data_IF_950725131180
#
_entry.id   IF_950725131180
#
_cell.length_a   1.000
_cell.length_b   1.000
_cell.length_c   1.000
_cell.angle_alpha   90.00
_cell.angle_beta   90.00
_cell.angle_gamma   90.00
#
_symmetry.space_group_name_H-M   'P 1'
#
loop_
_entity.id
_entity.type
_entity.pdbx_description
1 polymer ?
#
# COMPACT_ATOMS: atom_id res chain seq x y z
N UNK A 1 45.31 0.68 34.53
CA UNK A 1 44.65 2.16 34.49
C UNK A 1 43.35 2.17 34.78
N UNK A 2 42.32 2.61 36.02
CA UNK A 2 40.90 2.00 35.86
C UNK A 2 40.46 3.74 34.89
N UNK A 3 40.15 3.23 33.51
CA UNK A 3 39.14 4.36 32.47
C UNK A 3 37.95 4.37 33.39
N UNK A 4 38.06 5.84 34.12
CA UNK A 4 36.38 6.54 34.23
C UNK A 4 35.57 6.10 33.38
N UNK A 5 34.50 5.20 33.05
CA UNK A 5 33.37 6.05 31.82
C UNK A 5 32.97 6.81 31.84
N UNK A 6 32.96 8.51 31.49
CA UNK A 6 32.31 9.54 31.42
C UNK A 6 31.15 9.57 30.58
N UNK A 7 30.23 9.54 31.38
CA UNK A 7 29.11 9.77 30.96
C UNK A 7 28.63 11.26 29.79
N UNK A 8 27.94 10.75 28.49
CA UNK A 8 27.80 11.62 27.63
C UNK A 8 26.21 12.35 28.20
N UNK A 9 26.73 13.37 29.05
CA UNK A 9 25.36 14.46 29.74
C UNK A 9 24.81 15.35 28.85
N UNK A 10 25.96 15.68 27.39
CA UNK A 10 25.59 16.97 26.51
C UNK A 10 25.05 15.97 25.37
N UNK A 11 24.86 15.30 25.39
CA UNK A 11 24.10 13.90 24.01
C UNK A 11 25.03 14.65 22.95
N UNK A 12 24.54 14.51 21.72
CA UNK A 12 25.66 14.60 19.95
C UNK A 12 26.28 16.08 20.00
N UNK A 13 27.16 16.09 19.64
CA UNK A 13 27.80 17.50 18.97
C UNK A 13 27.90 17.59 17.70
N UNK A 14 26.86 17.75 16.51
CA UNK A 14 27.22 18.38 15.17
C UNK A 14 28.17 18.75 14.42
N UNK A 15 28.56 19.47 15.50
CA UNK A 15 30.09 20.36 14.81
C UNK A 15 31.71 19.18 14.92
N UNK A 16 31.07 17.94 15.58
CA UNK A 16 32.60 17.26 15.50
C UNK A 16 32.39 15.86 14.83
N UNK A 17 33.08 15.18 14.28
CA UNK A 17 33.21 13.98 13.68
C UNK A 17 32.59 12.97 14.81
N UNK A 18 31.78 12.17 14.67
CA UNK A 18 31.46 10.83 15.44
C UNK A 18 33.04 10.32 16.46
N UNK A 19 34.02 10.27 16.28
CA UNK A 19 34.62 9.82 16.57
C UNK A 19 36.08 10.67 17.43
N UNK A 20 35.85 12.07 17.32
CA UNK A 20 36.13 12.99 18.13
C UNK A 20 35.41 13.92 18.80
N UNK A 21 34.05 13.00 19.16
CA UNK A 21 33.20 13.99 20.12
C UNK A 21 33.69 14.45 21.27
N UNK A 22 33.80 15.61 21.75
CA UNK A 22 33.90 16.44 22.69
C UNK A 22 33.59 15.82 24.06
N UNK A 23 34.23 15.91 25.55
CA UNK A 23 33.71 15.00 26.69
C UNK A 23 32.27 15.05 27.09
N UNK A 24 31.97 14.78 27.50
CA UNK A 24 30.71 14.05 27.93
C UNK A 24 29.62 14.20 26.61
N UNK A 25 30.01 13.76 25.71
CA UNK A 25 28.88 14.26 24.68
C UNK A 25 29.03 12.69 24.08
N UNK A 26 28.28 12.00 23.12
CA UNK A 26 28.35 10.83 22.26
C UNK A 26 27.73 11.08 20.75
N UNK A 27 28.17 10.07 20.12
CA UNK A 27 27.45 10.24 18.91
C UNK A 27 26.12 9.58 18.67
N UNK A 28 25.66 8.82 18.96
CA UNK A 28 24.13 8.25 19.62
C UNK A 28 23.30 8.74 20.22
N UNK A 29 23.72 9.71 21.00
CA UNK A 29 22.94 10.21 21.50
C UNK A 29 22.33 11.44 21.73
N UNK A 30 21.02 11.85 20.47
CA UNK A 30 20.75 13.02 20.16
C UNK A 30 19.93 14.19 21.13
N UNK A 31 19.25 13.47 21.83
CA UNK A 31 18.40 14.23 23.22
C UNK A 31 18.45 13.67 24.47
N UNK A 32 19.51 14.29 25.48
CA UNK A 32 20.09 13.75 26.40
C UNK A 32 19.20 14.88 27.40
N UNK A 33 18.34 14.43 28.41
CA UNK A 33 18.00 14.89 29.62
C UNK A 33 18.94 14.33 30.51
N UNK A 34 19.89 14.43 31.67
CA UNK A 34 20.97 14.03 31.98
C UNK A 34 20.16 13.64 33.37
N UNK A 35 19.35 14.75 34.40
CA UNK A 35 18.81 14.90 35.62
C UNK A 35 17.10 14.06 34.94
N UNK A 36 16.91 13.53 35.91
CA UNK A 36 15.46 13.21 36.41
C UNK A 36 14.42 14.13 36.96
N UNK A 37 13.48 14.00 36.56
CA UNK A 37 12.60 15.60 37.11
C UNK A 37 12.42 14.87 38.72
N UNK A 38 11.50 14.06 38.71
CA UNK A 38 11.23 13.25 39.95
C UNK A 38 12.11 12.82 41.01
N UNK A 39 13.55 12.65 41.29
CA UNK A 39 14.51 12.16 42.16
C UNK A 39 15.89 13.00 42.04
N UNK A 40 15.69 13.76 41.18
CA UNK A 40 17.28 14.84 41.09
C UNK A 40 18.31 13.59 40.44
N UNK A 41 17.93 12.52 40.16
CA UNK A 41 19.70 11.42 39.91
C UNK A 41 19.82 11.76 38.39
N UNK A 42 21.03 11.67 38.78
CA UNK A 42 21.51 11.67 37.49
C UNK A 42 21.07 10.24 36.11
N UNK A 43 20.62 9.89 35.27
CA UNK A 43 20.33 9.16 34.58
C UNK A 43 20.56 10.12 32.96
N UNK A 44 21.05 8.50 32.48
CA UNK A 44 21.43 8.55 30.97
C UNK A 44 20.03 8.03 29.99
N UNK A 45 19.48 8.92 29.77
CA UNK A 45 18.44 8.70 28.90
C UNK A 45 18.46 9.91 27.92
N UNK A 46 17.94 9.40 26.56
CA UNK A 46 17.20 9.72 25.33
C UNK A 46 15.97 10.01 25.09
N UNK A 47 15.62 10.59 24.79
CA UNK A 47 14.15 11.36 24.25
C UNK A 47 14.22 11.22 23.05
N UNK A 48 12.42 11.01 22.70
CA UNK A 48 12.67 11.42 21.12
C UNK A 48 12.83 12.72 20.46
N UNK A 49 13.04 12.87 19.42
CA UNK A 49 14.14 14.38 18.92
C UNK A 49 12.87 14.66 17.40
N UNK A 50 11.92 15.69 17.33
CA UNK A 50 11.77 15.88 15.85
C UNK A 50 12.48 17.00 15.06
N UNK A 51 12.44 15.73 13.96
CA UNK A 51 13.40 16.42 12.98
C UNK A 51 12.85 16.58 11.48
N UNK A 52 12.93 17.32 10.38
CA UNK A 52 12.48 17.01 9.19
C UNK A 52 12.94 15.96 8.60
N UNK A 53 11.95 15.30 8.13
CA UNK A 53 12.46 13.60 7.49
C UNK A 53 12.90 14.31 5.83
N UNK A 54 12.46 15.42 5.19
CA UNK A 54 12.66 15.61 4.05
C UNK A 54 13.04 17.38 3.87
N UNK A 55 13.83 18.10 3.43
CA UNK A 55 14.07 18.88 2.94
C UNK A 55 12.98 19.59 2.33
N UNK A 56 12.31 18.95 1.67
CA UNK A 56 11.37 19.84 0.73
C UNK A 56 9.91 20.36 1.47
N UNK A 57 9.17 21.11 1.42
CA UNK A 57 8.18 21.17 1.59
C UNK A 57 6.83 20.38 1.04
N UNK A 58 6.09 19.51 1.11
CA UNK A 58 4.70 19.16 0.10
C UNK A 58 3.81 20.00 -0.14
N UNK A 59 3.05 19.47 -0.87
CA UNK A 59 2.25 20.33 -1.50
C UNK A 59 1.66 22.24 -1.43
N UNK A 60 3.04 22.34 -2.05
CA UNK A 60 3.14 23.87 -1.48
C UNK A 60 2.66 24.63 -0.56
N UNK A 61 2.58 23.85 0.71
CA UNK A 61 2.31 24.45 2.45
C UNK A 61 1.02 24.13 2.73
N UNK A 62 0.00 23.05 1.82
CA UNK A 62 -1.00 22.87 2.32
C UNK A 62 -0.53 21.29 3.48
N UNK A 63 -1.73 21.10 4.16
CA UNK A 63 -1.83 19.78 5.14
C UNK A 63 -1.31 18.43 4.53
N UNK A 64 -0.47 17.59 5.29
CA UNK A 64 -0.17 16.61 4.73
C UNK A 64 -1.79 15.91 5.39
N UNK A 65 -2.68 15.05 4.69
CA UNK A 65 -3.81 14.33 4.87
C UNK A 65 -3.77 12.94 5.27
N UNK A 66 -3.03 12.64 4.50
CA UNK A 66 -2.97 10.94 4.20
C UNK A 66 -1.14 10.59 4.54
N UNK A 67 -0.98 9.52 5.41
CA UNK A 67 0.55 8.77 5.23
C UNK A 67 0.43 7.32 5.24
N UNK A 68 1.40 6.45 4.29
CA UNK A 68 1.52 5.06 4.71
C UNK A 68 2.70 4.71 4.12
N UNK A 69 3.45 3.81 4.84
CA UNK A 69 4.85 3.41 4.68
C UNK A 69 4.65 2.13 3.50
N UNK A 70 4.87 1.98 2.57
CA UNK A 70 5.23 0.84 2.06
C UNK A 70 6.20 -0.25 2.12
N UNK A 71 6.38 -1.54 2.13
CA UNK A 71 7.46 -2.47 2.07
C UNK A 71 7.61 -3.00 0.88
N UNK A 72 8.83 -3.11 0.70
CA UNK A 72 9.04 -3.78 -0.98
C UNK A 72 10.13 -4.63 -0.82
N UNK A 73 9.72 -6.17 -1.24
CA UNK A 73 11.18 -6.74 -1.38
C UNK A 73 12.01 -7.08 -2.14
N UNK A 74 13.66 -6.82 -1.97
CA UNK A 74 14.69 -6.45 -3.23
C UNK A 74 14.70 -7.84 -3.92
N UNK A 75 14.54 -7.69 -5.03
CA UNK A 75 14.51 -8.69 -5.97
C UNK A 75 16.37 -8.93 -5.95
N UNK A 76 17.29 -8.67 -5.54
CA UNK A 76 18.86 -8.72 -5.87
C UNK A 76 18.94 -9.61 -4.53
N UNK A 77 18.67 -8.90 -3.45
CA UNK A 77 18.77 -9.57 -2.41
C UNK A 77 17.36 -10.32 -1.56
N UNK A 78 17.04 -11.20 -1.77
CA UNK A 78 16.07 -11.46 -0.73
C UNK A 78 15.68 -11.27 0.40
N UNK A 79 16.84 -10.97 1.01
CA UNK A 79 16.51 -11.00 2.62
C UNK A 79 16.87 -9.25 3.46
N UNK A 80 16.72 -8.53 2.35
CA UNK A 80 16.43 -7.08 2.42
C UNK A 80 15.14 -6.18 1.54
N UNK A 81 15.02 -5.72 2.17
CA UNK A 81 13.60 -5.09 2.39
C UNK A 81 13.67 -3.68 2.36
N UNK A 82 13.11 -2.65 1.13
CA UNK A 82 13.19 -1.48 1.21
C UNK A 82 11.69 -0.66 1.45
N UNK A 83 12.17 -0.19 2.88
CA UNK A 83 10.93 0.52 2.86
C UNK A 83 10.62 2.21 2.23
N UNK A 84 9.15 2.39 1.73
CA UNK A 84 9.51 3.85 1.07
C UNK A 84 8.00 4.68 1.56
N UNK A 85 8.22 5.97 2.22
CA UNK A 85 7.00 6.70 2.67
C UNK A 85 6.27 7.41 1.27
N UNK A 86 4.52 7.55 1.64
CA UNK A 86 4.09 8.14 0.73
C UNK A 86 3.14 8.12 1.32
N UNK A 87 2.64 9.74 0.69
CA UNK A 87 1.86 11.34 1.55
C UNK A 87 0.98 11.75 0.79
N UNK A 88 -0.23 12.16 0.82
CA UNK A 88 -1.35 13.11 -0.09
C UNK A 88 -1.11 14.35 0.96
N UNK A 89 -1.15 15.46 -0.42
CA UNK A 89 -1.38 16.68 -0.02
C UNK A 89 -1.69 17.65 -1.05
N UNK A 90 -2.55 18.83 -0.69
CA UNK A 90 -2.69 19.31 -2.10
C UNK A 90 -3.17 18.81 -3.32
N UNK A 91 -4.45 17.53 -3.41
CA UNK A 91 -5.03 17.08 -4.72
C UNK A 91 -4.01 16.17 -5.18
N UNK A 92 -2.85 15.57 -4.73
CA UNK A 92 -1.41 15.40 -5.22
C UNK A 92 -0.82 14.07 -4.10
N UNK A 93 -0.65 12.76 -4.56
CA UNK A 93 0.41 12.08 -4.44
C UNK A 93 2.00 11.88 -3.71
N UNK A 94 2.46 11.58 -3.22
CA UNK A 94 3.39 12.03 -2.76
C UNK A 94 4.15 10.53 -2.61
N UNK A 95 5.38 10.36 -3.08
CA UNK A 95 6.33 8.88 -2.37
C UNK A 95 7.82 8.86 -2.59
N UNK A 96 8.00 8.56 -2.00
CA UNK A 96 9.70 8.81 -1.71
C UNK A 96 10.53 8.08 -2.58
N UNK A 97 11.79 8.41 -3.28
CA UNK A 97 12.29 8.31 -4.67
C UNK A 97 13.59 7.30 -4.14
N UNK A 98 14.48 6.38 -5.01
CA UNK A 98 15.96 6.18 -4.35
C UNK A 98 16.59 7.36 -3.90
N UNK A 99 16.57 8.72 -4.27
CA UNK A 99 17.34 9.80 -4.03
C UNK A 99 17.13 10.27 -2.24
N UNK A 100 15.85 9.51 -1.53
CA UNK A 100 15.17 9.79 -0.42
C UNK A 100 14.47 11.13 -0.55
N UNK A 101 13.92 11.75 -1.63
CA UNK A 101 13.37 12.52 -2.10
C UNK A 101 11.94 12.14 -2.93
N UNK A 102 10.77 13.18 -1.61
CA UNK A 102 9.46 12.77 -2.22
C UNK A 102 8.67 13.79 -3.33
N UNK A 103 9.01 12.55 -4.64
CA UNK A 103 8.61 12.94 -5.92
C UNK A 103 7.11 12.98 -5.89
N UNK A 104 6.13 13.75 -6.60
CA UNK A 104 4.66 13.91 -6.90
C UNK A 104 4.27 12.20 -8.00
N UNK A 105 3.67 11.98 -7.29
CA UNK A 105 3.23 10.75 -8.48
C UNK A 105 2.10 11.17 -9.91
N UNK A 106 2.49 11.06 -10.55
CA UNK A 106 2.11 11.63 -11.94
C UNK A 106 0.69 10.66 -12.75
N UNK A 107 -0.17 11.58 -13.18
CA UNK A 107 -1.68 11.26 -13.19
C UNK A 107 -2.63 10.44 -11.61
N UNK A 108 -2.07 10.65 -10.09
CA UNK A 108 -2.75 10.16 -9.48
C UNK A 108 -3.86 11.45 -9.53
N UNK A 109 -4.84 10.93 -9.17
CA UNK A 109 -6.53 11.95 -8.97
C UNK A 109 -6.29 11.68 -7.15
N UNK A 110 -6.81 12.40 -6.46
CA UNK A 110 -7.04 12.54 -5.23
C UNK A 110 -8.06 13.72 -4.55
N UNK A 111 -8.54 14.03 -4.01
CA UNK A 111 -9.34 14.82 -3.12
C UNK A 111 -8.44 15.15 -1.96
N UNK A 112 -8.27 15.65 -1.13
CA UNK A 112 -7.76 16.12 0.14
C UNK A 112 -8.75 16.98 0.68
N UNK A 113 -9.83 17.64 0.15
CA UNK A 113 -11.02 17.79 1.07
C UNK A 113 -11.87 17.33 1.25
N UNK A 114 -11.90 15.63 1.29
CA UNK A 114 -12.57 14.24 1.35
C UNK A 114 -11.23 13.64 2.45
N UNK A 115 -12.14 12.68 3.15
CA UNK A 115 -11.11 12.01 3.70
C UNK A 115 -10.32 10.85 2.88
N UNK A 116 -9.01 10.99 2.98
CA UNK A 116 -8.26 10.35 2.35
C UNK A 116 -7.51 8.88 3.61
N UNK A 117 -7.80 7.89 3.44
CA UNK A 117 -7.08 6.65 3.81
C UNK A 117 -6.33 5.73 2.81
N UNK A 118 -5.56 5.34 3.29
CA UNK A 118 -4.32 4.62 2.39
C UNK A 118 -4.04 3.12 3.60
N UNK A 119 -4.16 2.17 2.73
CA UNK A 119 -3.77 0.69 3.51
C UNK A 119 -2.47 0.22 2.88
N UNK A 120 -1.71 -0.40 3.00
CA UNK A 120 -0.63 -0.95 2.46
C UNK A 120 -1.34 -2.01 2.81
N UNK A 121 -0.68 -3.16 1.63
CA UNK A 121 -1.32 -4.43 1.29
C UNK A 121 -0.40 -4.72 0.35
N UNK A 122 -0.02 -6.09 0.39
CA UNK A 122 0.29 -6.82 -0.84
C UNK A 122 1.96 -6.18 -1.53
N UNK A 123 2.30 -5.28 -1.01
CA UNK A 123 3.53 -4.27 -1.44
C UNK A 123 2.68 -3.21 -2.16
N UNK A 124 1.80 -2.62 -2.12
CA UNK A 124 1.09 -1.68 -2.66
C UNK A 124 0.54 -1.19 -1.74
N UNK A 125 0.08 0.49 -2.11
CA UNK A 125 -1.09 0.99 -1.75
C UNK A 125 -2.14 1.13 -1.80
N UNK A 126 -3.50 0.89 -1.24
CA UNK A 126 -4.76 0.68 -1.87
C UNK A 126 -5.04 2.31 -1.18
N UNK A 127 -5.36 3.25 -2.01
CA UNK A 127 -6.14 4.98 -1.56
C UNK A 127 -7.50 4.57 -1.56
N UNK A 128 -8.33 4.49 -0.56
CA UNK A 128 -9.61 5.35 -0.76
C UNK A 128 -10.38 6.69 0.04
N UNK A 129 -10.66 7.29 -0.85
CA UNK A 129 -11.13 8.40 -0.99
C UNK A 129 -12.33 8.93 -1.63
N UNK A 130 -13.56 8.62 -1.07
CA UNK A 130 -14.77 8.08 -1.81
C UNK A 130 -14.93 7.53 -2.96
N UNK A 131 -15.24 8.05 -4.31
CA UNK A 131 -15.42 7.35 -5.86
C UNK A 131 -14.13 7.12 -5.59
N UNK A 132 -12.58 7.94 -5.60
CA UNK A 132 -11.36 7.30 -5.74
C UNK A 132 -10.85 6.40 -5.19
N UNK A 133 -11.09 5.21 -5.64
CA UNK A 133 -10.31 3.87 -4.89
C UNK A 133 -9.47 3.59 -5.94
N UNK A 134 -8.42 3.71 -5.72
CA UNK A 134 -7.03 3.49 -6.32
C UNK A 134 -5.95 2.60 -5.41
N UNK A 135 -4.96 2.43 -6.72
CA UNK A 135 -3.88 1.52 -5.92
C UNK A 135 -2.65 1.95 -6.77
N UNK A 136 -2.00 2.06 -5.95
CA UNK A 136 0.02 2.76 -5.84
C UNK A 136 0.53 1.30 -5.69
N UNK A 137 1.25 0.91 -7.02
CA UNK A 137 2.22 -0.26 -7.19
C UNK A 137 3.22 0.17 -7.22
N UNK A 138 4.06 -0.57 -5.99
CA UNK A 138 5.88 -0.50 -6.54
C UNK A 138 6.27 -1.56 -7.28
N UNK A 139 5.65 -2.60 -7.58
CA UNK A 139 5.66 -3.85 -7.31
C UNK A 139 5.98 -4.35 -9.02
N UNK A 140 4.62 -3.99 -9.35
CA UNK A 140 4.21 -4.49 -11.18
C UNK A 140 5.02 -3.99 -12.31
N UNK A 141 5.43 -4.44 -13.24
CA UNK A 141 5.26 -3.61 -14.84
C UNK A 141 4.23 -3.70 -15.10
N UNK A 142 3.80 -2.67 -16.16
CA UNK A 142 2.51 -2.51 -17.11
C UNK A 142 2.79 -2.57 -18.51
N UNK A 143 2.12 -3.63 -19.23
CA UNK A 143 2.06 -3.86 -20.33
C UNK A 143 0.75 -2.89 -21.03
N UNK A 144 1.12 -2.31 -21.92
CA UNK A 144 -0.02 -1.75 -23.07
C UNK A 144 -0.08 -2.25 -23.85
N UNK A 145 -1.55 -2.42 -24.38
CA UNK A 145 -1.93 -3.50 -25.66
C UNK A 145 -3.20 -2.85 -25.95
N UNK A 146 -3.58 -3.59 -27.14
CA UNK A 146 -4.76 -3.38 -27.83
C UNK A 146 -5.75 -4.22 -27.14
N UNK A 147 -6.68 -4.45 -27.06
CA UNK A 147 -7.71 -5.45 -26.01
C UNK A 147 -7.45 -6.45 -27.03
N UNK A 148 -7.07 -7.25 -26.23
CA UNK A 148 -7.45 -8.92 -26.68
C UNK A 148 -8.94 -9.54 -26.83
N UNK A 149 -8.89 -10.39 -27.89
CA UNK A 149 -10.03 -10.98 -27.62
C UNK A 149 -10.26 -12.47 -26.54
N UNK A 150 -9.51 -12.45 -25.79
CA UNK A 150 -9.48 -13.65 -24.29
C UNK A 150 -9.01 -12.67 -23.32
N UNK A 151 -8.73 -12.36 -22.58
CA UNK A 151 -8.14 -11.69 -20.98
C UNK A 151 -6.99 -12.25 -20.41
N UNK A 152 -5.96 -11.90 -20.05
CA UNK A 152 -5.44 -12.18 -19.15
C UNK A 152 -6.09 -12.21 -17.55
N UNK A 153 -5.57 -13.30 -16.80
CA UNK A 153 -5.85 -13.65 -15.66
C UNK A 153 -4.76 -13.88 -14.43
N UNK A 154 -5.25 -13.94 -12.95
CA UNK A 154 -3.95 -13.25 -12.03
C UNK A 154 -3.30 -14.50 -11.93
N UNK A 155 -2.12 -14.39 -12.18
CA UNK A 155 -1.47 -15.89 -11.99
C UNK A 155 -0.76 -16.35 -13.01
N UNK A 156 -1.55 -16.08 -14.07
CA UNK A 156 -0.92 -16.28 -16.05
C UNK A 156 0.50 -15.88 -15.73
N UNK A 157 1.09 -16.81 -16.46
CA UNK A 157 2.94 -16.28 -16.93
C UNK A 157 2.47 -16.09 -18.34
N UNK A 158 3.34 -15.00 -18.08
CA UNK A 158 3.34 -14.36 -19.96
C UNK A 158 4.80 -14.41 -19.70
N UNK A 159 5.23 -14.39 -21.20
CA UNK A 159 6.72 -14.68 -22.06
C UNK A 159 7.11 -14.23 -22.90
N UNK A 160 8.01 -13.47 -23.21
CA UNK A 160 7.90 -11.97 -24.24
C UNK A 160 9.19 -13.02 -24.71
N UNK A 161 8.86 -13.08 -26.27
CA UNK A 161 10.19 -13.35 -27.61
C UNK A 161 11.02 -13.02 -27.47
N UNK A 162 12.46 -13.40 -28.02
CA UNK A 162 13.52 -12.83 -28.42
C UNK A 162 14.13 -12.66 -26.70
N UNK A 163 14.02 -11.55 -26.09
CA UNK A 163 14.50 -11.13 -24.48
C UNK A 163 14.29 -12.02 -23.46
N UNK A 164 13.18 -13.25 -23.69
CA UNK A 164 13.05 -14.35 -22.53
C UNK A 164 12.42 -13.78 -21.29
N UNK A 165 12.20 -12.86 -21.15
CA UNK A 165 11.24 -11.61 -20.12
C UNK A 165 9.78 -12.12 -19.59
N UNK A 166 9.45 -12.78 -18.66
CA UNK A 166 8.74 -13.55 -18.27
C UNK A 166 8.29 -12.64 -16.62
N UNK A 167 6.49 -12.31 -16.57
CA UNK A 167 6.51 -11.72 -15.53
C UNK A 167 5.11 -13.18 -15.19
N UNK A 168 4.42 -12.90 -14.01
CA UNK A 168 3.19 -13.41 -13.24
C UNK A 168 2.20 -11.82 -13.31
N UNK A 169 0.96 -12.26 -14.08
CA UNK A 169 0.04 -11.49 -14.18
C UNK A 169 -0.79 -11.61 -12.61
N UNK A 170 -0.78 -10.31 -11.90
CA UNK A 170 -0.94 -9.77 -10.52
C UNK A 170 -2.50 -8.54 -11.05
N UNK A 171 -2.69 -8.33 -12.02
CA UNK A 171 -3.82 -7.30 -12.39
C UNK A 171 -4.27 -7.25 -13.81
N UNK A 172 -5.65 -6.77 -14.23
CA UNK A 172 -5.97 -6.50 -15.65
C UNK A 172 -6.39 -5.64 -15.84
N UNK A 173 -6.93 -4.21 -16.34
CA UNK A 173 -8.23 -3.19 -16.20
C UNK A 173 -9.02 -3.73 -16.71
N UNK A 174 -10.50 -3.43 -16.72
CA UNK A 174 -11.63 -4.18 -17.36
C UNK A 174 -11.65 -3.35 -18.36
N UNK A 175 -10.91 -2.93 -19.30
CA UNK A 175 -10.66 -2.44 -20.69
C UNK A 175 -9.76 -3.53 -21.36
N UNK A 176 -9.25 -4.51 -20.73
CA UNK A 176 -8.36 -5.30 -20.88
C UNK A 176 -7.17 -5.10 -22.10
N UNK A 177 -6.63 -3.42 -21.70
CA UNK A 177 -6.01 -3.00 -22.35
C UNK A 177 -4.53 -2.44 -21.77
N UNK A 178 -4.79 -2.77 -20.67
CA UNK A 178 -3.50 -2.69 -19.50
C UNK A 178 -3.33 -4.25 -18.99
N UNK A 179 -1.97 -4.51 -19.03
CA UNK A 179 -1.75 -5.57 -18.07
C UNK A 179 -0.83 -5.74 -16.95
N UNK A 180 -0.95 -5.36 -15.83
CA UNK A 180 0.27 -5.51 -14.61
C UNK A 180 0.38 -6.86 -14.01
N UNK A 181 1.67 -6.62 -13.44
CA UNK A 181 2.50 -8.16 -13.25
C UNK A 181 3.86 -8.06 -12.53
N UNK A 182 4.10 -9.28 -11.89
CA UNK A 182 5.39 -8.68 -11.36
C UNK A 182 6.46 -10.08 -12.57
N UNK A 183 7.56 -9.32 -12.76
CA UNK A 183 8.47 -9.58 -13.64
C UNK A 183 9.70 -10.33 -12.72
N UNK A 184 9.64 -11.98 -13.44
CA UNK A 184 10.59 -12.57 -12.53
C UNK A 184 11.66 -13.26 -13.14
N UNK A 185 11.68 -12.75 -14.86
CA UNK A 185 12.97 -12.52 -14.86
C UNK A 185 13.04 -11.99 -16.50
N UNK A 186 13.97 -11.34 -16.59
CA UNK A 186 14.19 -10.37 -18.41
C UNK A 186 13.57 -8.90 -17.85
N UNK A 187 13.89 -8.27 -19.29
CA UNK A 187 12.59 -7.06 -19.24
C UNK A 187 11.93 -7.57 -20.54
N UNK A 188 10.69 -6.69 -20.33
CA UNK A 188 9.88 -6.50 -21.38
C UNK A 188 10.39 -4.96 -22.10
N UNK A 189 9.71 -5.18 -23.55
CA UNK A 189 10.11 -4.16 -24.18
C UNK A 189 8.24 -4.04 -25.30
N UNK A 190 8.32 -3.21 -26.10
CA UNK A 190 7.38 -2.65 -26.97
C UNK A 190 7.34 -3.37 -28.31
N UNK A 191 8.31 -4.05 -28.31
CA UNK A 191 8.80 -4.36 -30.04
C UNK A 191 8.54 -6.18 -30.26
N UNK A 192 8.34 -7.17 -28.86
CA UNK A 192 8.43 -8.70 -29.04
C UNK A 192 6.98 -9.05 -28.72
N UNK A 193 6.89 -9.85 -29.40
CA UNK A 193 5.39 -10.95 -29.06
C UNK A 193 5.75 -11.35 -27.82
N UNK A 194 4.53 -10.74 -27.04
CA UNK A 194 4.53 -12.15 -25.32
C UNK A 194 3.00 -12.83 -26.10
N UNK A 195 3.79 -14.21 -25.10
CA UNK A 195 3.01 -15.63 -25.06
C UNK A 195 2.36 -15.81 -23.79
N UNK A 196 1.00 -16.30 -23.53
CA UNK A 196 0.39 -16.71 -22.26
C UNK A 196 0.66 -18.43 -21.70
N UNK A 197 0.67 -18.71 -20.42
CA UNK A 197 0.76 -19.88 -20.20
C UNK A 197 -1.05 -19.86 -19.99
N UNK A 198 -1.72 -18.95 -19.82
CA UNK A 198 -3.38 -18.86 -19.90
C UNK A 198 -3.67 -18.64 -20.76
N UNK A 199 -5.58 -17.97 -20.93
CA UNK A 199 -6.06 -17.83 -21.92
C UNK A 199 -6.21 -16.46 -22.69
N UNK A 200 -5.08 -15.77 -22.61
CA UNK A 200 -5.18 -14.68 -23.15
C UNK A 200 -4.14 -14.62 -24.82
N UNK A 201 -4.59 -13.95 -26.00
CA UNK A 201 -4.37 -14.35 -27.02
C UNK A 201 -2.88 -13.97 -27.36
N UNK A 202 -1.99 -14.14 -27.71
CA UNK A 202 -0.65 -13.47 -28.16
C UNK A 202 -0.46 -12.47 -28.59
N UNK A 203 -0.15 -11.09 -28.23
CA UNK A 203 0.15 -9.66 -28.36
C UNK A 203 1.86 -9.31 -28.36
N UNK A 204 1.63 -8.26 -29.00
CA UNK A 204 2.86 -7.27 -28.89
C UNK A 204 2.23 -5.96 -27.83
N UNK A 205 3.17 -5.35 -26.83
CA UNK A 205 2.78 -4.30 -26.35
C UNK A 205 3.39 -3.25 -26.66
N UNK A 206 2.17 -2.26 -26.85
CA UNK A 206 2.03 -0.79 -27.57
C UNK A 206 3.26 -0.01 -26.71
N UNK A 207 3.35 0.01 -25.75
CA UNK A 207 4.10 0.27 -24.44
C UNK A 207 4.39 -0.98 -23.23
N UNK A 208 5.63 -0.42 -22.65
CA UNK A 208 5.95 -1.41 -21.31
C UNK A 208 6.27 0.21 -20.29
N UNK A 209 5.95 -0.09 -18.92
CA UNK A 209 6.46 1.14 -18.30
C UNK A 209 7.53 0.90 -17.20
N UNK A 210 7.98 2.30 -17.26
CA UNK A 210 9.68 2.10 -16.52
C UNK A 210 9.50 1.54 -15.73
N UNK A 211 10.56 0.68 -15.09
CA UNK A 211 11.21 0.36 -13.30
C UNK A 211 10.95 1.10 -12.55
N UNK A 212 10.74 1.07 -11.02
CA UNK A 212 11.11 1.70 -10.26
C UNK A 212 10.18 2.93 -9.78
N UNK A 213 9.73 3.67 -10.76
CA UNK A 213 8.61 4.45 -10.97
C UNK A 213 7.43 3.78 -10.41
N UNK A 214 7.01 4.21 -9.40
CA UNK A 214 5.24 3.13 -8.56
C UNK A 214 4.14 3.80 -9.89
N UNK A 215 3.50 2.58 -9.87
CA UNK A 215 2.37 3.00 -10.93
C UNK A 215 1.47 3.16 -10.53
N UNK A 216 0.27 3.97 -10.96
CA UNK A 216 -1.21 4.26 -10.40
C UNK A 216 -2.00 3.86 -11.74
N UNK A 217 -3.23 3.65 -10.76
CA UNK A 217 -4.54 2.86 -11.63
C UNK A 217 -6.00 2.46 -10.17
N UNK A 218 -6.91 2.50 -11.38
CA UNK A 218 -8.35 2.60 -10.26
C UNK A 218 -8.01 1.02 -9.93
N UNK A 219 -8.76 1.17 -8.75
CA UNK A 219 -8.68 0.22 -7.94
C UNK A 219 -10.42 -0.73 -8.60
N UNK A 220 -10.25 -1.13 -9.57
CA UNK A 220 -11.20 -1.69 -9.66
C UNK A 220 -11.36 -3.50 -9.47
N UNK A 221 -12.31 -4.34 -9.81
CA UNK A 221 -12.56 -6.03 -9.82
C UNK A 221 -11.78 -6.41 -11.54
N UNK A 222 -11.58 -7.59 -11.12
CA UNK A 222 -10.91 -8.04 -12.90
C UNK A 222 -11.92 -8.33 -13.70
N UNK A 223 -11.95 -8.03 -15.02
CA UNK A 223 -12.23 -7.47 -16.33
C UNK A 223 -13.36 -9.56 -15.62
N UNK A 224 -14.41 -9.54 -16.07
CA UNK A 224 -15.33 -10.56 -16.52
C UNK A 224 -14.62 -11.66 -17.43
N UNK A 225 -14.52 -13.07 -16.91
CA UNK A 225 -13.98 -14.25 -18.15
C UNK A 225 -15.28 -14.50 -18.34
N UNK A 226 -16.51 -14.09 -19.14
CA UNK A 226 -17.56 -14.27 -19.35
C UNK A 226 -17.61 -16.16 -20.14
N UNK A 227 -17.36 -16.60 -19.06
CA UNK A 227 -17.93 -18.45 -19.68
C UNK A 227 -19.24 -18.86 -19.17
N UNK A 228 -20.45 -17.61 -18.99
CA UNK A 228 -22.11 -17.95 -19.24
C UNK A 228 -22.85 -17.38 -18.02
N UNK A 229 -22.49 -15.47 -18.04
CA UNK A 229 -22.88 -14.38 -17.61
C UNK A 229 -23.02 -14.45 -16.27
N UNK A 230 -22.12 -15.15 -15.94
CA UNK A 230 -21.74 -14.50 -13.88
C UNK A 230 -20.87 -13.90 -13.89
N UNK A 231 -20.87 -12.34 -13.36
CA UNK A 231 -19.74 -11.75 -12.96
C UNK A 231 -18.72 -12.31 -11.88
N UNK A 232 -17.70 -13.16 -12.48
CA UNK A 232 -16.68 -14.17 -11.71
C UNK A 232 -16.01 -13.42 -10.82
N UNK A 233 -16.26 -12.08 -10.80
CA UNK A 233 -14.90 -11.11 -9.15
C UNK A 233 -15.98 -10.30 -8.73
N UNK A 234 -17.00 -10.81 -8.77
CA UNK A 234 -18.39 -9.56 -7.64
C UNK A 234 -18.32 -7.91 -8.32
N UNK A 235 -18.39 -7.24 -7.47
CA UNK A 235 -18.71 -6.06 -7.82
C UNK A 235 -17.96 -5.26 -6.83
N UNK A 236 -17.11 -4.06 -6.50
CA UNK A 236 -16.48 -3.36 -5.72
C UNK A 236 -17.39 -1.92 -5.15
N UNK A 237 -17.54 -1.15 -3.82
CA UNK A 237 -17.84 -0.40 -3.46
C UNK A 237 -17.95 0.71 -4.48
N UNK A 238 -18.85 1.42 -5.33
CA UNK A 238 -18.76 2.22 -5.81
C UNK A 238 -18.21 3.86 -5.01
N UNK A 239 -18.28 3.43 -3.77
CA UNK A 239 -17.26 4.71 -3.39
C UNK A 239 -16.86 3.75 -1.69
N UNK A 240 -15.54 4.36 -1.13
CA UNK A 240 -15.62 4.36 0.24
C UNK A 240 -14.77 5.26 0.87
N UNK A 241 -15.23 5.07 1.99
CA UNK A 241 -14.17 6.82 2.95
C UNK A 241 -13.20 5.79 4.20
N UNK A 242 -13.76 4.46 4.72
CA UNK A 242 -12.82 3.91 5.23
C UNK A 242 -11.95 2.57 5.42
N UNK A 243 -10.51 2.58 5.43
CA UNK A 243 -10.35 0.86 5.19
C UNK A 243 -9.19 0.78 6.37
N UNK A 244 -9.32 -1.00 5.97
CA UNK A 244 -8.27 -1.13 7.06
C UNK A 244 -8.01 -2.67 6.29
N UNK A 245 -6.82 -3.01 6.30
CA UNK A 245 -5.87 -4.17 6.03
C UNK A 245 -6.47 -5.56 7.64
N UNK A 246 -6.84 -6.67 7.15
CA UNK A 246 -7.31 -7.54 8.01
C UNK A 246 -6.91 -8.81 7.52
N UNK A 247 -6.45 -10.10 7.96
CA UNK A 247 -6.17 -11.51 7.61
C UNK A 247 -5.74 -11.45 5.99
N UNK A 248 -4.80 -10.43 5.22
CA UNK A 248 -4.82 -10.69 3.84
C UNK A 248 -6.18 -10.16 3.07
N UNK A 249 -6.36 -9.37 4.00
CA UNK A 249 -7.82 -8.37 3.30
C UNK A 249 -7.64 -7.25 3.32
N UNK A 250 -7.79 -6.52 2.37
CA UNK A 250 -9.00 -4.79 2.59
C UNK A 250 -10.05 -4.50 2.64
N UNK A 251 -10.37 -4.48 3.79
CA UNK A 251 -11.40 -4.18 4.18
C UNK A 251 -12.17 -2.64 4.15
N UNK A 252 -13.47 -2.48 3.07
CA UNK A 252 -14.38 -1.25 2.74
C UNK A 252 -15.52 -1.14 3.77
N UNK A 253 -15.36 0.24 4.24
CA UNK A 253 -16.51 0.62 4.54
C UNK A 253 -16.99 2.17 4.34
N UNK A 254 -17.98 2.94 4.86
CA UNK A 254 -17.92 4.58 4.60
C UNK A 254 -18.68 4.92 3.73
N UNK A 255 -19.49 4.21 3.13
CA UNK A 255 -20.32 4.20 1.82
C UNK A 255 -21.63 4.79 2.05
N UNK A 256 -21.84 6.37 1.57
CA UNK A 256 -22.88 7.37 2.12
C UNK A 256 -24.01 6.75 1.67
N UNK A 257 -24.08 5.86 0.60
CA UNK A 257 -25.70 5.03 0.29
C UNK A 257 -25.85 3.85 1.36
N UNK A 258 -24.65 3.41 1.95
CA UNK A 258 -24.61 2.02 2.70
C UNK A 258 -23.87 2.06 3.82
N UNK A 259 -24.13 3.15 4.85
CA UNK A 259 -23.47 3.15 5.87
C UNK A 259 -22.89 2.42 6.57
N UNK A 260 -24.43 1.46 6.84
CA UNK A 260 -23.99 -0.02 7.89
C UNK A 260 -23.23 -1.07 7.21
N UNK A 261 -22.96 -1.06 6.33
CA UNK A 261 -21.95 -1.85 5.43
C UNK A 261 -20.33 -1.79 5.12
N UNK A 262 -19.98 -2.95 5.17
CA UNK A 262 -18.47 -3.59 5.47
C UNK A 262 -18.03 -4.69 4.28
N UNK A 263 -17.47 -4.65 3.61
CA UNK A 263 -17.36 -5.14 2.53
C UNK A 263 -15.37 -5.78 2.49
N UNK A 264 -15.33 -6.74 2.13
CA UNK A 264 -13.83 -7.54 2.20
C UNK A 264 -13.80 -8.23 1.22
N UNK A 265 -12.58 -8.44 0.34
CA UNK A 265 -12.53 -9.24 -0.97
C UNK A 265 -11.93 -10.33 -0.31
N UNK A 266 -11.67 -11.57 -1.79
CA UNK A 266 -10.84 -12.43 -1.32
C UNK A 266 -9.79 -12.59 -0.40
N UNK A 267 -9.44 -13.43 0.20
CA UNK A 267 -8.03 -13.51 1.01
C UNK A 267 -7.07 -13.64 0.29
N UNK A 268 -5.72 -12.83 0.22
CA UNK A 268 -4.69 -12.53 -0.20
C UNK A 268 -5.17 -12.25 -2.06
N UNK A 269 -6.65 -11.60 -2.62
CA UNK A 269 -7.41 -11.23 -3.80
C UNK A 269 -7.80 -10.03 -3.57
N UNK A 270 -7.24 -8.51 -3.58
CA UNK A 270 -7.81 -7.61 -3.48
C UNK A 270 -9.05 -7.19 -4.63
N UNK A 271 -8.83 -7.98 -6.02
CA UNK A 271 -9.56 -7.55 -6.79
C UNK A 271 -11.34 -8.40 -6.90
N UNK A 272 -10.98 -9.24 -6.73
CA UNK A 272 -12.25 -10.54 -5.88
C UNK A 272 -12.73 -9.68 -5.11
N UNK A 273 -14.70 -9.75 -5.06
CA UNK A 273 -15.37 -9.62 -3.89
C UNK A 273 -16.77 -9.77 -4.70
N UNK A 274 -16.57 -11.48 -5.60
CA UNK A 274 -17.66 -12.46 -5.60
C UNK A 274 -18.12 -12.97 -4.36
N UNK A 275 -19.14 -12.36 -3.61
CA UNK A 275 -19.54 -12.55 -2.28
C UNK A 275 -20.24 -13.98 -2.32
N UNK A 276 -20.71 -14.62 -3.23
CA UNK A 276 -21.23 -15.91 -3.31
C UNK A 276 -20.58 -17.00 -3.34
N UNK A 277 -18.65 -16.80 -3.80
CA UNK A 277 -18.46 -18.22 -3.95
C UNK A 277 -17.95 -18.93 -2.84
N UNK A 278 -18.57 -20.01 -2.38
CA UNK A 278 -18.45 -21.15 -1.47
C UNK A 278 -17.03 -21.98 -1.66
N UNK A 279 -16.20 -21.31 -1.22
CA UNK A 279 -14.78 -21.65 -0.64
C UNK A 279 -14.19 -20.87 0.67
N UNK A 280 -13.48 -21.27 1.34
CA UNK A 280 -12.70 -20.58 2.82
C UNK A 280 -12.79 -19.51 2.33
N UNK A 281 -11.92 -19.24 0.83
CA UNK A 281 -10.92 -17.70 1.29
C UNK A 281 -12.23 -16.74 0.26
N UNK A 282 -13.62 -17.07 0.60
CA UNK A 282 -14.65 -16.36 -0.36
C UNK A 282 -14.40 -14.84 -0.06
N UNK A 283 -14.91 -14.07 -0.32
CA UNK A 283 -14.96 -13.02 0.01
C UNK A 283 -16.11 -12.44 1.14
N UNK A 284 -16.14 -11.36 1.88
CA UNK A 284 -17.05 -11.33 2.98
C UNK A 284 -17.62 -10.04 2.84
N UNK A 285 -19.19 -9.74 3.38
CA UNK A 285 -19.70 -8.65 3.52
C UNK A 285 -20.94 -8.49 4.69
N UNK A 286 -21.08 -8.03 4.84
CA UNK A 286 -22.26 -7.28 6.00
C UNK A 286 -23.50 -7.76 4.84
N UNK A 287 -24.54 -8.58 5.71
CA UNK A 287 -25.68 -9.01 4.96
C UNK A 287 -25.80 -10.47 4.26
N UNK A 288 -24.26 -10.90 3.72
CA UNK A 288 -24.28 -11.99 3.05
C UNK A 288 -24.02 -13.21 3.57
N UNK A 289 -23.98 -13.33 4.67
CA UNK A 289 -23.91 -14.66 5.57
C UNK A 289 -24.19 -14.01 7.07
N UNK A 290 -24.02 -14.80 8.18
CA UNK A 290 -24.58 -14.76 9.36
C UNK A 290 -23.60 -13.76 10.13
N UNK A 291 -22.08 -13.18 9.09
CA UNK A 291 -21.74 -11.94 9.96
C UNK A 291 -22.79 -10.67 9.69
N UNK A 292 -23.79 -10.56 9.12
CA UNK A 292 -24.57 -9.17 9.55
C UNK A 292 -24.31 -8.14 8.57
N UNK A 293 -25.23 -6.97 8.69
CA UNK A 293 -24.83 -5.37 8.74
C UNK A 293 -25.19 -5.10 9.95
N UNK A 294 -24.13 -4.04 10.38
CA UNK A 294 -23.77 -3.23 11.69
C UNK A 294 -24.97 -2.13 11.77
N UNK A 295 -25.84 -2.75 13.00
CA UNK A 295 -27.06 -1.99 13.40
C UNK A 295 -26.88 -0.09 13.61
N UNK A 296 -25.63 0.35 12.85
CA UNK A 296 -25.30 1.34 13.48
C UNK A 296 -24.05 2.00 12.36
N UNK A 297 -24.11 3.36 11.84
CA UNK A 297 -22.86 3.74 10.60
C UNK A 297 -22.11 3.83 11.17
N UNK A 298 -20.63 2.86 10.38
CA UNK A 298 -19.66 2.54 10.06
C UNK A 298 -18.70 3.81 10.36
N UNK A 299 -18.14 3.97 11.22
CA UNK A 299 -17.12 5.27 11.09
C UNK A 299 -15.65 5.22 11.54
N UNK A 300 -15.11 4.19 11.87
CA UNK A 300 -13.76 3.30 12.24
C UNK A 300 -13.54 2.04 11.63
N UNK A 301 -12.48 1.47 11.02
CA UNK A 301 -11.72 0.14 10.88
C UNK A 301 -10.84 -0.10 11.82
N UNK A 302 -10.33 -1.01 12.38
CA UNK A 302 -9.12 -1.24 12.82
C UNK A 302 -8.39 -2.85 13.11
N UNK A 303 -7.55 -3.24 12.40
CA UNK A 303 -7.16 -4.78 12.76
C UNK A 303 -6.64 -4.89 14.58
N UNK A 304 -7.26 -5.20 15.46
CA UNK A 304 -6.34 -5.12 16.76
C UNK A 304 -5.80 -6.54 17.22
N UNK A 305 -4.76 -6.79 16.72
CA UNK A 305 -3.76 -7.60 16.70
C UNK A 305 -4.16 -8.78 15.59
N UNK A 306 -3.80 -10.32 15.52
CA UNK A 306 -4.52 -11.22 14.49
C UNK A 306 -5.78 -11.75 14.56
N UNK A 307 -6.17 -11.50 16.08
CA UNK A 307 -7.56 -12.15 16.01
C UNK A 307 -8.51 -11.74 15.76
N UNK A 308 -8.79 -10.71 16.02
CA UNK A 308 -10.33 -9.85 15.74
C UNK A 308 -9.98 -8.27 14.89
N UNK A 309 -11.36 -7.69 14.19
CA UNK A 309 -11.29 -7.11 13.33
C UNK A 309 -12.19 -6.12 14.40
N UNK A 310 -11.93 -4.62 14.63
CA UNK A 310 -13.02 -4.27 15.91
C UNK A 310 -13.30 -2.80 14.71
N UNK A 311 -14.84 -2.83 14.63
CA UNK A 311 -15.75 -1.39 13.51
C UNK A 311 -16.63 -0.78 14.83
N UNK A 312 -16.03 0.34 14.79
CA UNK A 312 -16.68 1.44 15.27
C UNK A 312 -17.93 2.11 14.87
N UNK A 313 -19.02 2.03 15.31
CA UNK A 313 -20.73 2.20 14.77
C UNK A 313 -20.43 3.95 15.53
N UNK A 314 -21.23 4.54 14.95
CA UNK A 314 -21.34 5.71 15.46
C UNK A 314 -21.58 6.42 17.20
N UNK A 315 -22.07 5.04 17.49
CA UNK A 315 -22.72 4.99 19.27
C UNK A 315 -21.98 4.02 19.14
N UNK A 316 -21.67 3.02 19.05
CA UNK A 316 -21.23 1.22 19.33
C UNK A 316 -19.96 0.65 18.68
N UNK A 317 -19.58 -0.61 19.51
CA UNK A 317 -18.30 -0.77 18.40
C UNK A 317 -18.90 -2.32 19.04
N UNK A 318 -18.70 -2.95 17.55
CA UNK A 318 -18.72 -4.59 16.98
C UNK A 318 -17.01 -4.90 16.94
N UNK A 319 -17.39 -6.43 16.63
CA UNK A 319 -16.00 -7.10 16.85
C UNK A 319 -16.34 -8.11 15.79
N UNK A 320 -15.73 -8.42 14.44
CA UNK A 320 -15.85 -9.57 13.47
C UNK A 320 -14.56 -10.20 14.24
N UNK A 321 -14.85 -11.68 14.54
CA UNK A 321 -14.27 -12.72 14.70
C UNK A 321 -14.80 -14.07 13.18
N UNK A 322 -13.32 -14.63 12.83
CA UNK A 322 -13.11 -15.30 11.84
C UNK A 322 -11.99 -15.61 11.56
#
# INVERSE_FOLDING_TARGET
MSTTLQAPLRGINKNWAPSTQPSFTSPDMNNVRPRSVLNDRVVISQRPALIKAFAQQLGSGNPVVAMAQVTISNETNKNKYKRRLVAASNNAIYWENDSNQMVVLAGAVIDTDEPVVFVEAFQKIFSVNGTNLDVIDFVNVKLTLSAPSATATRGDILTQAVTNAVMVVDFVNPASTAIYGKVTSGTFNATNLVTSTGTVDDFTPSAVSTIGTPLFYEWTIYPDIDLGGNADFGVIPSQASIAALYRGRVFLSGDTDNPHQWKGPRQDNPWDFLYFANDSASPVAGGNSLAGELGDIVTALISFADNYFVMGGASTVWVLLG
#
